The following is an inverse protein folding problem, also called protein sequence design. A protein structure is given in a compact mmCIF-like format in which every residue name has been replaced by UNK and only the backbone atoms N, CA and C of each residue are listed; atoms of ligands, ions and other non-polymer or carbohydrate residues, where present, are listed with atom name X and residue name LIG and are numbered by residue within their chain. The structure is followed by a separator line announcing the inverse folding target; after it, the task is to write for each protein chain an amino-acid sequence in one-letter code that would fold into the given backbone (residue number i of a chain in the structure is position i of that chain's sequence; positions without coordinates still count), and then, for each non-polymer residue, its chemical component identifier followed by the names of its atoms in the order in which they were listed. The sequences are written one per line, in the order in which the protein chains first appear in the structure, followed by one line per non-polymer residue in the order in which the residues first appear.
data_IF_830075258970
#
_entry.id   IF_830075258970
#
_cell.length_a   1.000
_cell.length_b   1.000
_cell.length_c   1.000
_cell.angle_alpha   90.00
_cell.angle_beta   90.00
_cell.angle_gamma   90.00
#
_symmetry.space_group_name_H-M   'P 1'
#
loop_
_entity.id
_entity.type
_entity.pdbx_description
1 polymer ?
#
# COMPACT_ATOMS: atom_id res chain seq x y z
N UNK A 1 0.60 -31.92 -12.80
CA UNK A 1 0.28 -30.11 -13.10
C UNK A 1 1.39 -29.39 -12.64
N UNK A 2 2.65 -30.23 -11.12
CA UNK A 2 3.88 -29.49 -11.61
C UNK A 2 4.67 -29.11 -12.51
N UNK A 3 4.83 -30.61 -13.39
CA UNK A 3 6.29 -30.04 -14.26
C UNK A 3 5.41 -29.16 -15.54
N UNK A 4 4.18 -29.52 -15.70
CA UNK A 4 3.64 -28.49 -17.10
C UNK A 4 4.06 -26.91 -16.40
N UNK A 5 3.57 -26.29 -15.26
CA UNK A 5 3.93 -25.18 -14.51
C UNK A 5 5.54 -24.63 -14.57
N UNK A 6 6.30 -25.43 -14.22
CA UNK A 6 8.04 -25.28 -14.59
C UNK A 6 8.38 -25.09 -15.74
N UNK A 7 8.19 -26.22 -16.87
CA UNK A 7 8.41 -25.82 -18.34
C UNK A 7 7.69 -24.53 -18.39
N UNK A 8 6.64 -24.13 -18.26
CA UNK A 8 6.03 -22.74 -18.86
C UNK A 8 6.77 -21.53 -17.68
N UNK A 9 7.54 -21.35 -16.94
CA UNK A 9 8.04 -21.02 -15.98
C UNK A 9 9.76 -20.62 -16.88
N UNK A 10 10.25 -22.30 -17.23
CA UNK A 10 11.43 -22.18 -17.75
C UNK A 10 11.57 -21.37 -19.33
N UNK A 11 10.33 -21.54 -20.04
CA UNK A 11 9.92 -21.05 -21.40
C UNK A 11 9.89 -19.89 -21.20
N UNK A 12 9.20 -18.88 -20.45
CA UNK A 12 9.39 -17.39 -19.92
C UNK A 12 10.58 -17.37 -20.15
N UNK A 13 11.42 -17.41 -18.96
CA UNK A 13 12.76 -17.27 -18.49
C UNK A 13 13.50 -17.46 -20.09
N UNK A 14 13.47 -18.67 -20.84
CA UNK A 14 14.70 -18.67 -21.93
C UNK A 14 14.01 -17.50 -23.26
N UNK A 15 12.77 -17.52 -23.31
CA UNK A 15 12.14 -16.12 -24.25
C UNK A 15 12.55 -14.93 -23.65
N UNK A 16 12.25 -14.19 -22.59
CA UNK A 16 13.51 -12.97 -21.49
C UNK A 16 14.87 -12.77 -22.00
N UNK A 17 15.65 -13.92 -21.92
CA UNK A 17 16.98 -14.00 -22.23
C UNK A 17 17.29 -13.86 -23.71
N UNK A 18 16.62 -14.30 -24.92
CA UNK A 18 16.37 -14.25 -25.76
C UNK A 18 16.37 -12.83 -26.03
N UNK A 19 15.04 -12.15 -25.96
CA UNK A 19 14.75 -10.45 -25.75
C UNK A 19 16.00 -9.47 -25.23
N UNK A 20 16.51 -10.71 -24.09
CA UNK A 20 17.66 -9.77 -23.66
C UNK A 20 18.95 -9.70 -24.64
N UNK A 21 20.03 -10.90 -25.17
CA UNK A 21 20.61 -10.67 -25.85
C UNK A 21 20.28 -10.34 -27.56
N UNK A 22 18.86 -10.11 -27.61
CA UNK A 22 18.52 -9.33 -28.84
C UNK A 22 18.81 -8.02 -28.73
N UNK A 23 18.56 -7.70 -27.94
CA UNK A 23 18.41 -6.24 -27.67
C UNK A 23 20.00 -5.79 -27.00
N UNK A 24 20.77 -6.70 -26.45
CA UNK A 24 22.04 -6.36 -26.45
C UNK A 24 22.89 -6.57 -27.87
N UNK A 25 22.95 -7.20 -28.28
CA UNK A 25 23.32 -6.86 -30.07
C UNK A 25 22.76 -6.18 -30.74
N UNK A 26 21.23 -5.61 -31.00
CA UNK A 26 21.10 -4.56 -31.48
C UNK A 26 21.23 -3.22 -30.75
N UNK A 27 21.87 -2.78 -29.75
CA UNK A 27 22.48 -2.02 -29.65
C UNK A 27 23.42 -1.37 -29.04
N UNK A 28 24.08 -0.93 -30.08
CA UNK A 28 25.94 -0.80 -30.71
C UNK A 28 26.08 0.04 -28.98
N UNK A 29 26.89 0.15 -28.49
CA UNK A 29 27.70 0.96 -27.60
C UNK A 29 28.56 2.17 -27.98
N UNK A 30 27.40 2.97 -28.70
CA UNK A 30 28.24 4.47 -29.20
C UNK A 30 27.24 5.20 -28.60
N UNK A 31 28.40 7.06 -28.25
CA UNK A 31 27.88 7.86 -27.46
C UNK A 31 26.47 8.69 -28.56
N UNK A 32 26.35 7.84 -30.23
CA UNK A 32 25.73 8.57 -31.12
C UNK A 32 24.69 8.01 -30.78
N UNK A 33 24.20 6.62 -29.83
CA UNK A 33 22.91 6.03 -29.84
C UNK A 33 21.88 6.13 -29.21
N UNK A 34 21.15 6.72 -29.12
CA UNK A 34 20.21 7.40 -28.37
C UNK A 34 19.55 6.09 -27.33
N UNK A 35 19.60 5.12 -27.65
CA UNK A 35 19.13 4.02 -26.99
C UNK A 35 20.45 3.37 -25.83
N UNK A 36 21.37 3.43 -26.08
CA UNK A 36 23.04 3.10 -25.64
C UNK A 36 22.80 4.20 -23.99
N UNK A 37 22.32 5.48 -24.87
CA UNK A 37 22.31 6.55 -23.69
C UNK A 37 21.24 6.99 -22.76
N UNK A 38 19.87 5.68 -22.85
CA UNK A 38 18.96 5.68 -21.69
C UNK A 38 18.97 5.79 -20.67
N UNK A 39 20.25 5.37 -20.01
CA UNK A 39 20.55 5.22 -18.54
C UNK A 39 21.07 6.90 -18.00
N UNK A 40 21.90 7.35 -18.95
CA UNK A 40 22.71 8.66 -18.72
C UNK A 40 21.42 10.04 -18.77
N UNK A 41 20.43 9.70 -19.78
CA UNK A 41 19.73 10.61 -19.53
C UNK A 41 18.43 10.36 -18.23
N UNK A 42 18.21 9.35 -17.85
CA UNK A 42 17.86 8.72 -16.75
C UNK A 42 18.24 8.80 -15.48
N UNK A 43 19.54 9.38 -15.33
CA UNK A 43 20.54 9.16 -13.83
C UNK A 43 19.74 10.45 -13.06
N UNK A 44 19.61 11.58 -13.41
CA UNK A 44 18.81 12.79 -12.89
C UNK A 44 17.34 12.74 -12.65
N UNK A 45 16.82 11.87 -13.02
CA UNK A 45 15.82 11.67 -12.65
C UNK A 45 15.40 11.43 -11.13
N UNK A 46 16.10 10.45 -10.53
CA UNK A 46 15.97 9.98 -9.04
C UNK A 46 16.42 11.50 -8.59
N UNK A 47 17.07 12.20 -8.83
CA UNK A 47 17.60 13.59 -7.50
C UNK A 47 16.59 14.15 -8.10
N UNK A 48 15.80 14.40 -9.02
CA UNK A 48 14.83 15.47 -9.51
C UNK A 48 13.54 15.33 -8.72
N UNK A 49 13.14 13.61 -8.71
CA UNK A 49 11.80 13.54 -7.72
C UNK A 49 12.32 13.41 -6.21
N UNK A 50 13.51 13.03 -5.89
CA UNK A 50 13.54 13.58 -4.70
C UNK A 50 13.78 14.76 -4.39
N UNK A 51 14.73 15.97 -4.60
CA UNK A 51 14.11 17.06 -4.03
C UNK A 51 12.72 17.67 -4.65
N UNK A 52 12.05 17.10 -5.34
CA UNK A 52 10.74 17.37 -5.81
C UNK A 52 9.34 17.06 -4.52
N UNK A 53 10.01 15.62 -4.15
CA UNK A 53 9.34 15.01 -2.81
C UNK A 53 9.35 15.87 -1.62
N UNK A 54 10.73 16.08 -1.19
CA UNK A 54 11.02 16.70 -0.44
C UNK A 54 10.87 18.37 -0.13
N UNK A 55 10.77 19.16 -1.19
CA UNK A 55 10.50 20.45 -1.06
C UNK A 55 8.79 20.24 -0.87
N UNK A 56 8.06 19.41 -1.75
CA UNK A 56 6.12 19.20 -1.64
C UNK A 56 6.10 19.05 -0.24
N UNK A 57 7.11 18.07 0.42
CA UNK A 57 7.09 17.89 1.88
C UNK A 57 6.84 18.47 2.96
N UNK A 58 8.25 19.07 2.69
CA UNK A 58 8.52 20.09 4.08
C UNK A 58 8.53 21.66 3.70
N UNK A 59 8.57 22.32 2.52
CA UNK A 59 8.59 23.34 2.48
C UNK A 59 7.31 23.86 1.57
N UNK A 60 6.52 22.85 1.04
CA UNK A 60 5.01 23.44 0.56
C UNK A 60 4.24 23.17 1.29
N UNK A 61 3.99 21.91 2.42
CA UNK A 61 2.79 21.54 3.05
C UNK A 61 3.21 21.19 4.42
N UNK A 62 4.38 22.06 4.79
CA UNK A 62 4.76 21.46 6.21
C UNK A 62 3.57 21.75 6.96
N UNK A 63 3.43 21.15 8.59
CA UNK A 63 2.28 21.32 9.34
C UNK A 63 2.98 21.27 10.38
N UNK A 64 2.37 21.56 11.83
CA UNK A 64 2.53 21.40 13.21
C UNK A 64 1.92 20.65 14.12
N UNK A 65 2.70 19.93 14.44
CA UNK A 65 2.16 18.96 15.60
C UNK A 65 2.71 18.64 16.85
N UNK A 66 1.98 18.79 17.58
CA UNK A 66 2.29 19.09 19.09
C UNK A 66 2.60 17.75 19.84
N UNK A 67 4.24 17.60 20.04
CA UNK A 67 4.41 16.44 20.68
C UNK A 67 4.75 16.75 21.98
N UNK A 68 3.99 15.78 22.98
CA UNK A 68 3.39 15.78 24.45
C UNK A 68 4.72 15.58 24.85
N UNK A 69 5.63 14.60 24.54
CA UNK A 69 6.49 13.90 25.12
C UNK A 69 8.07 15.03 25.48
N UNK A 70 7.85 16.05 24.68
CA UNK A 70 9.02 17.10 24.69
C UNK A 70 8.51 18.52 24.43
N UNK A 71 7.02 18.87 25.04
CA UNK A 71 6.52 19.63 25.07
C UNK A 71 6.90 21.00 24.55
N UNK A 72 6.53 20.50 22.59
CA UNK A 72 7.25 21.34 21.81
C UNK A 72 6.59 20.98 20.39
N UNK A 73 5.87 22.09 19.59
CA UNK A 73 5.74 21.60 17.95
C UNK A 73 7.16 20.98 17.13
N UNK A 74 6.75 20.05 16.41
CA UNK A 74 7.26 19.26 15.61
C UNK A 74 6.94 19.16 14.10
N UNK A 75 7.57 20.05 13.39
CA UNK A 75 7.47 20.12 11.65
C UNK A 75 7.28 18.60 11.32
N UNK A 76 6.07 18.10 10.76
CA UNK A 76 5.72 17.31 9.77
C UNK A 76 5.46 17.90 8.53
N UNK A 77 5.15 16.63 7.32
CA UNK A 77 4.56 16.46 6.25
C UNK A 77 2.98 16.26 6.14
N UNK A 78 3.01 16.73 5.78
CA UNK A 78 1.06 16.87 5.48
C UNK A 78 0.95 15.34 4.70
N UNK A 79 1.52 14.76 3.91
CA UNK A 79 1.02 13.76 3.43
C UNK A 79 1.54 12.74 4.62
N UNK A 80 2.07 12.43 5.29
CA UNK A 80 2.88 11.65 6.37
C UNK A 80 1.20 11.86 7.10
N UNK A 81 0.54 12.64 8.00
CA UNK A 81 -0.87 12.64 8.16
C UNK A 81 -1.77 11.87 7.34
N UNK A 82 -1.88 11.90 6.34
CA UNK A 82 -2.45 11.65 4.88
C UNK A 82 -2.44 10.30 5.15
N UNK A 83 -1.10 9.80 4.50
CA UNK A 83 -1.29 8.34 4.44
C UNK A 83 -1.43 7.59 5.95
N UNK A 84 -1.15 8.13 7.28
CA UNK A 84 -1.59 7.39 8.34
C UNK A 84 -2.69 7.94 8.85
N UNK A 85 -3.85 8.56 8.48
CA UNK A 85 -4.94 8.53 7.92
C UNK A 85 -5.58 7.55 7.81
N UNK A 86 -5.45 7.55 6.32
CA UNK A 86 -5.39 6.31 5.13
C UNK A 86 -5.19 4.42 5.68
N UNK A 87 -4.32 4.30 6.68
CA UNK A 87 -3.92 3.13 7.49
C UNK A 87 -4.77 2.97 8.44
N UNK A 88 -5.30 4.03 9.31
CA UNK A 88 -6.14 4.16 10.48
C UNK A 88 -7.63 3.54 9.91
N UNK A 89 -7.90 4.64 8.93
CA UNK A 89 -9.69 4.14 8.44
C UNK A 89 -9.47 2.88 7.56
N UNK A 90 -8.32 2.08 7.24
CA UNK A 90 -8.49 0.94 6.68
C UNK A 90 -8.20 -0.11 7.35
N UNK A 91 -8.10 -0.02 8.87
CA UNK A 91 -7.81 -1.01 9.90
C UNK A 91 -9.60 -0.64 10.35
N UNK A 92 -9.81 0.42 10.59
CA UNK A 92 -11.30 0.77 10.75
C UNK A 92 -12.50 -0.68 9.88
N UNK A 93 -12.48 -0.11 8.69
CA UNK A 93 -12.89 -0.52 7.46
C UNK A 93 -12.93 -2.36 7.66
N UNK A 94 -11.59 -2.64 8.18
CA UNK A 94 -11.08 -4.37 8.69
C UNK A 94 -11.67 -5.03 10.17
N UNK A 95 -11.70 -3.87 10.84
CA UNK A 95 -12.60 -4.41 12.04
C UNK A 95 -14.12 -4.03 12.17
N UNK A 96 -14.66 -2.98 11.19
CA UNK A 96 -15.91 -3.19 10.85
C UNK A 96 -16.83 -4.09 10.18
N UNK A 97 -15.70 -4.84 9.14
CA UNK A 97 -16.45 -5.92 7.94
C UNK A 97 -16.36 -7.24 9.17
N UNK A 98 -15.42 -7.18 10.07
CA UNK A 98 -15.21 -8.25 11.17
C UNK A 98 -16.47 -8.21 11.66
N UNK A 99 -16.87 -7.07 12.65
CA UNK A 99 -18.05 -7.13 13.88
C UNK A 99 -19.42 -7.51 12.86
N UNK A 100 -19.27 -7.03 11.97
CA UNK A 100 -20.22 -7.36 10.73
C UNK A 100 -20.52 -8.86 10.64
N UNK A 101 -19.95 -9.60 10.43
CA UNK A 101 -19.43 -11.29 10.14
C UNK A 101 -19.09 -12.31 11.82
N UNK A 102 -18.81 -11.08 12.74
CA UNK A 102 -18.95 -11.52 14.34
C UNK A 102 -20.38 -11.53 14.23
N UNK A 103 -21.49 -11.14 13.77
CA UNK A 103 -22.88 -10.82 14.33
C UNK A 103 -23.17 -9.17 15.01
N UNK A 104 -22.62 -8.55 14.64
CA UNK A 104 -22.67 -7.09 14.99
C UNK A 104 -23.00 -6.55 16.43
N UNK A 105 -23.00 -7.67 17.09
CA UNK A 105 -23.55 -7.24 18.58
C UNK A 105 -23.17 -6.13 19.33
N UNK A 106 -21.61 -5.79 19.54
CA UNK A 106 -21.07 -5.27 19.76
C UNK A 106 -21.42 -3.34 19.48
N UNK A 107 -21.53 -3.62 17.64
CA UNK A 107 -21.84 -2.44 17.42
C UNK A 107 -23.32 -2.05 17.62
N UNK A 108 -24.19 -2.79 17.71
CA UNK A 108 -25.64 -2.67 17.93
C UNK A 108 -25.75 -2.18 19.58
N UNK A 109 -25.05 -2.98 20.09
CA UNK A 109 -25.02 -3.10 21.93
C UNK A 109 -24.14 -1.33 22.06
N UNK A 110 -23.71 -0.59 21.36
CA UNK A 110 -22.86 0.34 21.48
C UNK A 110 -24.08 1.93 21.07
N UNK A 111 -25.39 1.67 20.49
CA UNK A 111 -26.01 2.40 20.42
C UNK A 111 -27.82 2.28 21.21
N UNK A 112 -27.86 1.00 21.60
CA UNK A 112 -29.02 0.25 21.98
C UNK A 112 -28.19 0.29 23.83
N UNK A 113 -28.49 -1.24 23.88
CA UNK A 113 -27.68 -1.59 25.22
C UNK A 113 -28.04 -3.13 25.36
N UNK A 114 -26.84 -3.87 26.26
CA UNK A 114 -26.98 -5.58 26.41
C UNK A 114 -28.70 -5.70 26.58
N UNK A 115 -29.42 -5.32 27.28
CA UNK A 115 -30.54 -5.61 27.80
C UNK A 115 -31.75 -5.69 26.31
N UNK A 116 -31.26 -5.04 25.29
CA UNK A 116 -32.09 -4.26 23.93
C UNK A 116 -32.08 -6.24 23.26
N UNK A 117 -30.53 -6.44 23.14
CA UNK A 117 -30.60 -7.82 22.64
C UNK A 117 -30.86 -9.05 22.91
N UNK A 118 -30.66 -8.83 24.70
CA UNK A 118 -31.46 -10.05 25.46
C UNK A 118 -32.92 -10.12 24.95
N UNK A 119 -33.87 -9.21 24.83
CA UNK A 119 -35.24 -9.24 24.57
C UNK A 119 -35.32 -9.34 22.92
N UNK A 120 -34.37 -8.96 22.09
CA UNK A 120 -35.01 -9.19 20.46
C UNK A 120 -33.66 -9.95 19.94
N UNK A 121 -33.88 -11.20 20.24
CA UNK A 121 -32.58 -12.05 19.46
C UNK A 121 -32.51 -12.16 18.06
N UNK A 122 -33.65 -11.50 17.44
CA UNK A 122 -33.35 -11.23 16.07
C UNK A 122 -32.86 -9.97 15.85
N UNK A 123 -32.34 -9.14 16.51
CA UNK A 123 -31.16 -7.80 16.27
C UNK A 123 -29.88 -8.45 15.85
N UNK A 124 -29.61 -9.14 15.90
CA UNK A 124 -28.02 -10.03 15.58
C UNK A 124 -28.07 -10.95 14.79
N UNK A 125 -27.40 -10.87 13.94
CA UNK A 125 -27.18 -12.46 13.22
C UNK A 125 -26.12 -13.48 13.51
N UNK A 126 -25.61 -14.80 13.42
CA UNK A 126 -24.99 -15.71 13.69
C UNK A 126 -23.81 -15.23 13.47
N UNK A 127 -22.50 -15.72 13.82
CA UNK A 127 -21.59 -15.31 13.68
C UNK A 127 -21.08 -16.22 12.94
N UNK A 128 -20.50 -15.76 11.31
CA UNK A 128 -20.28 -17.15 10.43
C UNK A 128 -18.83 -17.50 11.21
N UNK A 129 -18.90 -19.19 10.44
CA UNK A 129 -17.39 -19.93 11.23
C UNK A 129 -16.47 -19.09 10.29
N UNK A 130 -15.87 -18.41 10.51
CA UNK A 130 -14.55 -18.03 10.13
C UNK A 130 -13.43 -18.90 10.24
N UNK A 131 -12.86 -19.27 8.90
CA UNK A 131 -11.79 -20.55 9.11
C UNK A 131 -10.94 -20.16 9.14
N UNK A 132 -10.17 -19.06 9.86
CA UNK A 132 -8.35 -18.78 10.46
C UNK A 132 -8.68 -19.15 12.00
N UNK A 133 -8.16 -20.17 12.46
CA UNK A 133 -7.95 -20.34 13.59
C UNK A 133 -6.21 -20.63 13.26
#
# INVERSE_FOLDING_TARGET
MDQISRNIKLLQFSFLLVVFFFLYFAVDPSENNSFWRLPSYLASVPMVLNNAIDYLMFEWLPVDIYNVEIDEYEESPVLKLITRSISRSLLFCIEFIREILLGGVKTIVAFTSWDYISQNSWAHWPALPWTVV
#
